data_IF_364475861053
#
_entry.id   IF_364475861053
#
_cell.length_a   1.000
_cell.length_b   1.000
_cell.length_c   1.000
_cell.angle_alpha   90.00
_cell.angle_beta   90.00
_cell.angle_gamma   90.00
#
_symmetry.space_group_name_H-M   'P 1'
#
loop_
_entity.id
_entity.type
_entity.pdbx_description
1 polymer ?
#
# COMPACT_ATOMS: atom_id res chain seq x y z
N UNK A 1 9.10 21.36 9.59
CA UNK A 1 10.41 20.55 9.61
C UNK A 1 10.81 19.24 9.33
N UNK A 2 11.69 19.48 8.17
CA UNK A 2 11.75 18.02 7.55
C UNK A 2 12.78 17.45 8.19
N UNK A 3 13.03 15.92 7.58
CA UNK A 3 14.48 15.14 7.94
C UNK A 3 14.84 14.68 6.91
N UNK A 4 15.52 14.40 6.60
CA UNK A 4 16.55 13.28 5.31
C UNK A 4 16.45 12.50 5.75
N UNK A 5 16.05 11.45 5.00
CA UNK A 5 15.73 9.92 4.62
C UNK A 5 17.01 9.32 3.97
N UNK A 6 17.96 8.48 3.88
CA UNK A 6 18.83 7.62 3.15
C UNK A 6 18.54 6.76 3.03
N UNK A 7 18.71 5.70 2.20
CA UNK A 7 18.52 4.30 1.72
C UNK A 7 19.84 3.42 0.91
N UNK A 8 20.03 2.64 1.88
CA UNK A 8 21.45 1.80 1.57
C UNK A 8 20.58 0.55 1.07
N UNK A 9 21.43 -0.42 0.12
CA UNK A 9 22.83 0.67 -0.88
C UNK A 9 22.76 1.32 -1.65
N UNK A 10 21.41 1.99 -2.07
CA UNK A 10 21.20 2.89 -3.41
C UNK A 10 21.44 4.15 -3.42
N UNK A 11 21.77 4.36 -2.27
CA UNK A 11 22.26 5.84 -1.70
C UNK A 11 20.76 6.62 -1.77
N UNK A 12 19.56 6.51 -2.45
CA UNK A 12 19.05 6.97 -2.52
C UNK A 12 18.46 8.41 -1.05
N UNK A 13 17.91 9.40 -1.61
CA UNK A 13 17.41 10.66 -0.63
C UNK A 13 15.95 11.03 -0.83
N UNK A 14 15.58 11.02 0.34
CA UNK A 14 13.81 11.76 0.31
C UNK A 14 13.76 12.52 1.38
N UNK A 15 13.03 13.26 1.12
CA UNK A 15 12.65 14.34 2.45
C UNK A 15 11.23 13.83 2.98
N UNK A 16 11.26 13.81 4.30
CA UNK A 16 10.49 13.36 5.39
C UNK A 16 9.62 14.30 6.06
N UNK A 17 8.26 14.70 6.32
CA UNK A 17 8.04 16.07 6.91
C UNK A 17 7.63 15.16 8.67
N UNK A 18 7.77 16.31 9.54
CA UNK A 18 7.55 16.03 10.99
C UNK A 18 6.63 15.29 11.12
N UNK A 19 6.18 14.04 11.61
CA UNK A 19 5.33 13.24 12.13
C UNK A 19 4.69 12.29 11.21
N UNK A 20 5.16 12.63 9.69
CA UNK A 20 4.82 12.05 8.62
C UNK A 20 5.72 10.34 8.82
N UNK A 21 5.25 9.34 8.36
CA UNK A 21 5.97 7.87 8.16
C UNK A 21 6.63 7.74 6.93
N UNK A 22 8.34 7.50 7.05
CA UNK A 22 8.94 7.27 6.39
C UNK A 22 8.44 6.27 4.99
N UNK A 23 7.87 5.35 4.60
CA UNK A 23 7.02 5.27 3.43
C UNK A 23 6.13 5.89 2.96
N UNK A 24 5.36 6.33 3.82
CA UNK A 24 4.18 7.71 2.69
C UNK A 24 5.47 8.83 2.12
N UNK A 25 6.65 9.00 3.05
CA UNK A 25 6.89 9.70 2.36
C UNK A 25 7.49 9.49 0.90
N UNK A 26 8.00 8.17 1.14
CA UNK A 26 8.90 7.42 -0.25
C UNK A 26 7.75 7.74 -1.32
N UNK A 27 6.36 6.79 -1.01
CA UNK A 27 5.55 6.87 -1.76
C UNK A 27 5.38 8.08 -2.64
N UNK A 28 5.26 9.43 -1.66
CA UNK A 28 5.00 10.77 -2.34
C UNK A 28 6.17 11.15 -3.41
N UNK A 29 7.29 10.51 -3.08
CA UNK A 29 8.77 10.99 -3.73
C UNK A 29 9.16 9.92 -4.59
N UNK A 30 8.28 8.91 -4.95
CA UNK A 30 8.26 8.14 -6.20
C UNK A 30 9.81 7.30 -5.87
N UNK A 31 10.11 6.78 -4.36
CA UNK A 31 11.24 6.28 -3.88
C UNK A 31 10.30 4.90 -3.14
N UNK A 32 11.22 3.94 -4.24
CA UNK A 32 10.24 2.52 -3.97
C UNK A 32 11.01 1.84 -2.94
N UNK A 33 10.34 1.61 -1.79
CA UNK A 33 10.47 0.92 -0.76
C UNK A 33 9.86 -0.44 -0.52
N UNK A 34 10.05 -1.43 0.08
CA UNK A 34 8.58 -2.60 -0.09
C UNK A 34 7.68 -2.46 1.15
N UNK A 35 6.65 -2.74 1.08
CA UNK A 35 5.41 -2.56 1.82
C UNK A 35 4.46 -3.45 1.57
N UNK A 36 3.23 -3.63 2.17
CA UNK A 36 1.71 -4.40 2.46
C UNK A 36 0.74 -3.87 2.83
N UNK A 37 0.65 -3.81 4.19
CA UNK A 37 -0.31 -3.36 4.89
C UNK A 37 -1.03 -2.08 5.19
N UNK A 38 0.61 -1.12 4.91
CA UNK A 38 0.80 0.08 5.51
C UNK A 38 0.59 0.66 6.73
N UNK A 39 -0.12 -0.51 7.41
CA UNK A 39 -1.01 -0.08 9.10
C UNK A 39 -0.16 -0.83 9.82
N UNK A 40 1.06 -1.30 9.54
CA UNK A 40 1.89 -1.81 11.22
C UNK A 40 1.82 -3.13 11.19
N UNK A 41 1.01 -4.00 10.64
CA UNK A 41 0.56 -5.36 10.50
C UNK A 41 0.99 -6.40 10.05
N UNK A 42 1.61 -6.39 8.90
CA UNK A 42 2.36 -7.52 7.94
C UNK A 42 3.64 -7.96 8.57
N UNK A 43 4.39 -6.45 8.40
CA UNK A 43 6.51 -6.55 8.39
C UNK A 43 6.55 -6.36 7.48
N UNK A 44 5.83 -6.54 6.00
CA UNK A 44 6.54 -6.49 4.89
C UNK A 44 7.07 -5.15 4.48
N UNK A 45 7.59 -3.91 5.35
CA UNK A 45 7.92 -2.76 4.85
C UNK A 45 9.25 -2.43 6.42
N UNK A 46 9.35 -4.05 6.81
CA UNK A 46 10.54 -4.04 7.98
C UNK A 46 11.93 -3.54 7.52
N UNK A 47 12.70 -2.95 7.77
CA UNK A 47 14.03 -2.77 7.45
C UNK A 47 15.01 -2.53 8.45
N UNK A 48 16.38 -2.45 8.45
CA UNK A 48 17.42 -2.02 9.63
C UNK A 48 17.56 -0.46 9.80
N UNK A 49 17.61 0.11 10.34
CA UNK A 49 17.94 1.54 11.09
C UNK A 49 19.18 1.74 11.09
N UNK A 50 20.07 2.23 10.31
CA UNK A 50 21.44 2.37 10.44
C UNK A 50 21.77 3.79 11.64
N UNK A 51 21.29 4.80 10.95
CA UNK A 51 21.63 5.73 11.70
C UNK A 51 20.65 6.50 12.02
N UNK A 52 20.53 7.34 12.90
CA UNK A 52 19.19 8.70 13.22
C UNK A 52 18.24 7.84 14.72
N UNK A 53 16.78 8.55 14.75
CA UNK A 53 15.96 8.09 15.49
C UNK A 53 14.86 8.45 14.86
N UNK A 54 13.80 7.25 15.18
CA UNK A 54 12.61 7.22 14.74
C UNK A 54 11.73 6.92 15.82
N UNK A 55 10.25 7.40 15.60
CA UNK A 55 9.09 7.04 16.57
C UNK A 55 8.30 6.18 16.16
N UNK A 56 7.43 5.23 16.12
CA UNK A 56 7.06 4.32 15.89
C UNK A 56 5.88 4.43 16.44
N UNK A 57 4.49 4.46 15.32
CA UNK A 57 2.99 4.50 16.01
C UNK A 57 2.64 3.62 15.95
N UNK A 58 1.27 2.64 16.22
CA UNK A 58 0.82 1.82 16.68
C UNK A 58 0.75 0.69 15.85
N UNK A 59 1.99 -0.30 15.69
CA UNK A 59 1.87 -1.79 14.95
C UNK A 59 1.35 -3.06 16.13
N UNK A 60 1.80 -4.19 15.27
CA UNK A 60 1.19 -5.45 16.01
C UNK A 60 3.07 -6.27 16.41
N UNK A 61 2.98 -6.36 17.71
CA UNK A 61 4.36 -7.27 17.71
C UNK A 61 4.49 -8.34 17.18
N UNK A 62 3.75 -9.20 16.00
CA UNK A 62 4.04 -10.12 15.11
C UNK A 62 4.85 -9.30 13.84
N UNK A 63 4.45 -7.74 13.93
CA UNK A 63 5.13 -7.55 12.51
C UNK A 63 6.48 -6.47 13.25
N UNK A 64 6.38 -6.23 14.42
CA UNK A 64 7.94 -5.51 14.97
C UNK A 64 7.91 -5.84 16.48
N UNK A 65 8.74 -6.80 17.21
CA UNK A 65 8.77 -7.27 18.56
C UNK A 65 9.22 -6.06 18.90
N UNK A 66 9.57 -5.93 20.33
CA UNK A 66 10.41 -4.81 21.20
C UNK A 66 11.73 -5.07 21.38
N UNK A 67 12.19 -6.85 21.03
CA UNK A 67 13.63 -7.16 20.51
C UNK A 67 14.11 -7.02 19.20
N UNK A 68 13.06 -6.73 18.38
CA UNK A 68 13.63 -6.66 17.04
C UNK A 68 13.84 -5.26 16.78
N UNK A 69 13.33 -4.13 17.59
CA UNK A 69 13.24 -2.65 17.91
C UNK A 69 14.68 -2.22 18.56
N UNK A 70 15.12 -2.77 19.78
CA UNK A 70 16.08 -2.71 20.24
C UNK A 70 17.06 -2.72 19.54
N UNK A 71 16.76 -4.35 18.86
CA UNK A 71 18.29 -4.43 17.75
C UNK A 71 18.23 -3.69 16.41
N UNK A 72 17.58 -2.07 16.40
CA UNK A 72 17.99 -1.72 15.55
C UNK A 72 16.87 -1.81 13.99
N UNK A 73 15.93 -2.96 14.41
CA UNK A 73 14.60 -2.72 12.83
C UNK A 73 13.61 -2.17 13.29
N UNK A 74 13.00 -1.36 12.21
CA UNK A 74 11.72 -0.57 12.03
C UNK A 74 10.70 -0.90 10.70
N UNK A 75 9.83 -0.71 11.24
CA UNK A 75 8.64 -0.86 10.31
C UNK A 75 8.39 0.93 9.61
N UNK A 76 8.74 1.19 8.05
CA UNK A 76 8.72 2.35 7.64
C UNK A 76 7.48 2.97 7.42
N UNK A 77 6.28 2.12 7.58
CA UNK A 77 4.95 2.36 7.38
C UNK A 77 4.57 3.37 9.04
N UNK A 78 5.00 2.75 9.90
CA UNK A 78 5.06 3.59 11.15
C UNK A 78 6.21 4.30 12.04
N UNK A 79 7.02 4.39 11.32
CA UNK A 79 8.27 5.16 11.62
C UNK A 79 8.26 6.30 11.20
N UNK A 80 8.29 7.75 12.50
CA UNK A 80 8.12 9.21 11.91
C UNK A 80 9.89 9.69 12.53
N UNK A 81 10.62 9.89 11.24
CA UNK A 81 11.85 10.58 11.93
C UNK A 81 11.83 11.39 12.92
N UNK A 82 12.86 11.38 13.70
CA UNK A 82 13.24 12.77 14.88
C UNK A 82 14.00 13.18 14.21
N UNK A 83 15.19 12.78 13.43
CA UNK A 83 16.86 13.04 12.87
C UNK A 83 16.53 13.26 11.56
N UNK A 84 17.71 13.06 11.05
CA UNK A 84 18.31 12.76 9.83
C UNK A 84 18.13 10.97 9.76
N UNK A 85 17.90 10.21 9.31
CA UNK A 85 18.34 8.97 9.25
C UNK A 85 18.99 8.38 8.00
N UNK A 86 19.36 7.08 8.28
CA UNK A 86 19.51 5.96 7.47
C UNK A 86 19.25 4.70 7.40
N UNK A 87 18.50 4.18 6.34
CA UNK A 87 18.09 2.74 6.54
C UNK A 87 18.48 2.41 5.51
N UNK A 88 18.82 0.50 5.61
CA UNK A 88 19.00 -0.51 5.07
C UNK A 88 17.80 -1.19 4.43
N UNK A 89 17.31 -0.84 2.71
CA UNK A 89 16.13 -1.60 2.66
C UNK A 89 16.76 -1.56 0.98
N UNK A 90 15.80 -2.65 0.36
CA UNK A 90 15.85 -3.09 -0.83
C UNK A 90 15.09 -2.25 -1.72
N UNK A 91 15.56 -1.22 -2.57
CA UNK A 91 14.77 -0.51 -3.53
C UNK A 91 14.12 -1.11 -4.97
N UNK A 92 12.39 -1.30 -4.96
CA UNK A 92 11.76 -1.67 -5.55
C UNK A 92 11.68 -0.73 -6.93
N UNK A 93 12.19 -1.64 -8.34
CA UNK A 93 12.41 -1.08 -9.24
C UNK A 93 10.55 0.08 -10.02
N UNK A 94 10.91 0.78 -10.47
CA UNK A 94 9.84 1.28 -11.34
C UNK A 94 8.99 2.23 -10.45
N UNK A 95 9.07 1.93 -8.95
CA UNK A 95 8.02 2.68 -8.37
C UNK A 95 8.62 4.46 -8.67
N UNK A 96 7.47 4.82 -8.54
CA UNK A 96 7.40 6.05 -8.92
C UNK A 96 6.84 6.60 -10.52
N UNK A 97 7.22 5.52 -10.78
CA UNK A 97 6.69 5.44 -12.53
C UNK A 97 5.64 5.58 -12.79
N UNK A 98 4.58 5.52 -12.07
CA UNK A 98 2.96 5.60 -12.09
C UNK A 98 2.70 6.24 -11.04
N UNK A 99 2.87 7.57 -11.02
CA UNK A 99 1.79 8.28 -9.84
C UNK A 99 1.00 7.94 -9.71
N UNK A 100 0.70 7.94 -7.70
CA UNK A 100 -0.53 7.89 -7.47
C UNK A 100 -1.74 8.72 -7.43
N UNK A 101 -2.70 7.86 -7.81
CA UNK A 101 -4.09 8.82 -8.17
C UNK A 101 -5.03 8.49 -7.54
N UNK A 102 -6.27 9.28 -7.46
CA UNK A 102 -7.24 9.15 -6.86
C UNK A 102 -8.53 8.95 -8.27
N UNK A 103 -9.29 7.92 -8.25
CA UNK A 103 -10.02 8.00 -9.55
C UNK A 103 -11.57 7.50 -9.37
N UNK A 104 -12.73 7.87 -9.73
CA UNK A 104 -13.82 6.94 -9.68
C UNK A 104 -13.74 5.30 -10.13
N UNK A 105 -14.23 4.35 -9.83
CA UNK A 105 -14.48 2.92 -10.31
C UNK A 105 -16.31 2.67 -10.07
N UNK A 106 -16.43 2.24 -10.82
CA UNK A 106 -17.58 1.11 -10.84
C UNK A 106 -17.59 -0.09 -11.00
N UNK A 107 -18.31 -0.57 -9.60
CA UNK A 107 -18.58 -2.12 -9.98
C UNK A 107 -19.15 -2.81 -11.43
N UNK A 108 -18.18 -3.54 -12.27
CA UNK A 108 -18.20 -4.29 -13.93
C UNK A 108 -19.40 -5.34 -13.63
N UNK A 109 -18.45 -6.18 -12.64
CA UNK A 109 -19.09 -7.71 -12.43
C UNK A 109 -18.53 -8.07 -10.77
N UNK A 110 -19.21 -8.79 -10.28
CA UNK A 110 -19.21 -9.59 -8.93
C UNK A 110 -19.55 -11.10 -9.58
N UNK A 111 -18.04 -11.60 -8.98
CA UNK A 111 -18.76 -13.50 -8.86
C UNK A 111 -18.21 -14.12 -8.09
N UNK A 112 -18.62 -15.17 -7.78
CA UNK A 112 -18.33 -16.13 -6.35
C UNK A 112 -17.82 -17.13 -6.81
N UNK A 113 -16.27 -17.48 -7.63
CA UNK A 113 -15.90 -19.27 -7.68
C UNK A 113 -15.53 -19.86 -6.32
N UNK A 114 -15.98 -19.51 -5.35
CA UNK A 114 -15.69 -20.07 -3.66
C UNK A 114 -16.45 -19.35 -2.77
N UNK A 115 -17.18 -20.46 -1.69
CA UNK A 115 -17.53 -19.67 -0.69
C UNK A 115 -17.23 -18.48 -0.28
N UNK A 116 -15.89 -18.41 0.02
CA UNK A 116 -15.40 -17.11 0.92
C UNK A 116 -14.53 -16.06 -0.60
N UNK A 117 -14.82 -16.54 -1.37
CA UNK A 117 -14.11 -15.42 -2.64
C UNK A 117 -14.71 -14.90 -3.12
N UNK A 118 -14.95 -13.65 -3.42
CA UNK A 118 -14.93 -13.09 -4.97
C UNK A 118 -14.29 -12.17 -5.95
N UNK A 119 -14.50 -12.56 -7.05
CA UNK A 119 -13.61 -11.37 -8.20
C UNK A 119 -14.13 -10.43 -8.31
N UNK A 120 -14.26 -9.71 -8.05
CA UNK A 120 -14.92 -7.74 -8.42
C UNK A 120 -13.67 -7.62 -9.72
N UNK A 121 -14.96 -7.39 -10.50
CA UNK A 121 -14.19 -6.11 -11.81
C UNK A 121 -14.82 -4.85 -11.50
N UNK A 122 -13.80 -4.11 -12.07
CA UNK A 122 -13.72 -2.28 -11.55
C UNK A 122 -13.67 -1.49 -12.90
N UNK A 123 -15.00 -1.12 -13.47
CA UNK A 123 -14.64 -0.39 -14.53
C UNK A 123 -14.07 1.25 -13.91
N UNK A 124 -13.10 1.43 -14.89
CA UNK A 124 -12.49 2.91 -14.62
C UNK A 124 -12.63 3.57 -16.04
N UNK A 125 -12.62 4.94 -15.63
CA UNK A 125 -13.32 6.16 -16.86
C UNK A 125 -12.19 5.53 -18.10
N UNK A 126 -12.80 5.71 -19.28
CA UNK A 126 -12.43 5.12 -20.45
C UNK A 126 -11.43 6.25 -21.19
N UNK A 127 -11.42 7.60 -20.84
CA UNK A 127 -10.48 8.82 -20.98
C UNK A 127 -9.27 8.80 -19.88
N UNK A 128 -9.28 8.33 -18.95
CA UNK A 128 -8.08 8.05 -17.96
C UNK A 128 -7.59 6.92 -17.37
N UNK A 129 -6.90 5.70 -18.47
CA UNK A 129 -6.80 4.45 -18.51
C UNK A 129 -5.42 4.90 -17.27
N UNK A 130 -5.75 3.40 -16.03
CA UNK A 130 -4.31 3.26 -14.88
C UNK A 130 -3.36 2.59 -15.60
N UNK A 131 -2.21 3.29 -15.44
CA UNK A 131 -0.97 2.37 -15.62
C UNK A 131 -0.81 1.85 -14.29
N UNK A 132 0.16 0.55 -14.58
CA UNK A 132 0.89 0.68 -13.10
C UNK A 132 1.40 -0.91 -13.76
N UNK A 133 1.84 -1.80 -12.70
CA UNK A 133 2.99 -2.31 -12.93
C UNK A 133 2.55 -3.84 -12.48
N UNK A 134 2.48 -5.22 -13.34
CA UNK A 134 1.95 -6.35 -12.10
C UNK A 134 2.47 -6.32 -10.71
N UNK A 135 1.26 -6.94 -10.33
CA UNK A 135 1.55 -6.92 -8.37
C UNK A 135 1.35 -5.81 -7.71
N UNK A 136 1.24 -4.57 -8.38
CA UNK A 136 0.84 -3.75 -7.60
C UNK A 136 -1.18 -3.78 -7.16
N UNK A 137 -1.41 -2.98 -6.08
CA UNK A 137 -2.70 -2.99 -5.76
C UNK A 137 -3.22 -1.39 -5.58
N UNK A 138 -4.62 -1.43 -5.53
CA UNK A 138 -5.14 0.13 -5.28
C UNK A 138 -5.80 -0.41 -3.76
N UNK A 139 -5.84 1.37 -3.31
CA UNK A 139 -6.77 1.28 -2.36
C UNK A 139 -8.18 1.56 -2.43
N UNK A 140 -9.10 1.11 -2.16
CA UNK A 140 -10.52 1.75 -1.54
C UNK A 140 -10.54 2.42 -0.07
N UNK A 141 -10.65 3.86 -0.61
CA UNK A 141 -11.39 4.38 0.16
C UNK A 141 -12.65 4.45 0.70
N UNK A 142 -13.20 4.18 2.38
CA UNK A 142 -14.36 4.21 2.49
C UNK A 142 -15.08 5.02 2.69
N UNK A 143 -16.69 5.43 3.26
CA UNK A 143 -16.89 6.49 3.54
C UNK A 143 -16.60 6.95 4.85
N UNK A 144 -15.90 6.41 5.66
CA UNK A 144 -15.27 6.20 7.02
C UNK A 144 -13.99 7.02 7.06
N UNK A 145 -13.35 6.85 5.65
CA UNK A 145 -11.80 7.23 5.41
C UNK A 145 -10.94 6.40 5.70
N UNK A 146 -11.64 5.28 5.98
CA UNK A 146 -10.24 3.84 6.42
C UNK A 146 -10.16 3.41 4.70
N UNK A 147 -9.19 2.89 4.41
CA UNK A 147 -8.95 2.38 3.24
C UNK A 147 -8.29 0.86 3.25
N UNK A 148 -8.50 -0.02 2.36
CA UNK A 148 -8.33 -1.35 2.22
C UNK A 148 -7.83 -1.67 1.29
N UNK A 149 -6.68 -2.15 0.77
CA UNK A 149 -5.44 -2.50 0.04
C UNK A 149 -5.65 -3.80 -0.84
N UNK A 150 -6.15 -3.94 -2.04
CA UNK A 150 -6.27 -5.23 -2.61
C UNK A 150 -5.35 -5.10 -4.17
N UNK A 151 -4.85 -6.36 -4.40
CA UNK A 151 -3.90 -6.36 -5.55
C UNK A 151 -4.61 -6.47 -7.16
N UNK A 152 -3.79 -5.91 -7.98
CA UNK A 152 -5.28 -6.14 -9.37
C UNK A 152 -4.62 -7.49 -9.72
N UNK A 153 -5.31 -8.20 -10.21
CA UNK A 153 -5.29 -9.29 -10.58
C UNK A 153 -5.08 -9.53 -11.64
N UNK A 154 -5.49 -8.92 -12.66
CA UNK A 154 -5.03 -8.68 -13.95
C UNK A 154 -4.18 -8.31 -14.18
N UNK A 155 -3.40 -8.69 -15.86
CA UNK A 155 -2.32 -7.86 -16.43
C UNK A 155 -2.33 -6.28 -16.45
N UNK A 156 -1.64 -5.75 -16.16
CA UNK A 156 -1.28 -4.24 -17.13
C UNK A 156 -1.73 -4.26 -19.18
N UNK A 157 -1.45 -4.93 -19.54
CA UNK A 157 -1.35 -4.85 -21.12
C UNK A 157 -2.98 -5.39 -21.40
N UNK A 158 -4.01 -6.38 -20.75
CA UNK A 158 -5.11 -6.84 -20.76
C UNK A 158 -6.47 -5.49 -20.65
N UNK A 159 -5.56 -4.51 -20.46
CA UNK A 159 -6.53 -3.56 -20.57
C UNK A 159 -7.04 -3.31 -22.05
N UNK A 160 -8.35 -3.36 -22.41
CA UNK A 160 -8.60 -3.09 -23.37
C UNK A 160 -9.48 -1.49 -23.71
N UNK A 161 -10.41 -1.36 -24.68
CA UNK A 161 -11.12 -0.28 -25.09
C UNK A 161 -11.81 0.51 -23.70
N UNK A 162 -12.02 -0.64 -22.84
CA UNK A 162 -13.15 -0.40 -21.47
C UNK A 162 -11.84 -0.98 -20.81
N UNK A 163 -10.98 -0.01 -19.76
CA UNK A 163 -10.27 -0.37 -18.85
C UNK A 163 -10.85 -0.77 -17.78
N UNK A 164 -10.17 -1.72 -17.13
CA UNK A 164 -11.29 -2.65 -15.95
C UNK A 164 -10.24 -3.03 -14.80
N UNK A 165 -9.67 -3.36 -13.64
CA UNK A 165 -8.86 -3.58 -12.80
C UNK A 165 -9.99 -5.02 -12.33
N UNK A 166 -9.00 -6.04 -12.40
CA UNK A 166 -9.56 -7.20 -11.56
C UNK A 166 -8.97 -7.52 -10.22
N UNK A 167 -10.07 -8.11 -9.32
CA UNK A 167 -9.94 -7.99 -7.34
C UNK A 167 -10.26 -9.04 -7.34
N UNK A 168 -9.40 -10.16 -6.99
CA UNK A 168 -9.35 -11.22 -5.97
C UNK A 168 -9.57 -11.37 -4.34
N UNK A 169 -10.98 -11.28 -3.65
CA UNK A 169 -11.41 -10.49 -2.68
C UNK A 169 -11.93 -11.90 -1.42
N UNK A 170 -10.51 -12.34 -0.73
CA UNK A 170 -11.08 -13.11 0.32
C UNK A 170 -12.19 -12.11 1.10
N UNK A 171 -13.27 -13.41 1.43
CA UNK A 171 -14.10 -12.93 3.16
C UNK A 171 -13.31 -13.00 3.97
N UNK A 172 -13.64 -11.82 5.08
CA UNK A 172 -12.76 -12.29 6.45
C UNK A 172 -14.47 -11.59 6.63
N UNK A 173 -14.34 -12.48 8.35
CA UNK A 173 -15.98 -12.17 8.75
C UNK A 173 -15.79 -10.81 9.55
N UNK A 174 -16.62 -9.96 9.82
CA UNK A 174 -16.17 -8.73 10.38
C UNK A 174 -15.87 -7.28 9.62
N UNK A 175 -15.05 -7.80 8.56
CA UNK A 175 -14.16 -7.00 7.69
C UNK A 175 -15.47 -6.08 6.77
N UNK A 176 -14.97 -4.31 7.37
CA UNK A 176 -15.90 -3.40 6.70
C UNK A 176 -15.91 -3.30 5.41
N UNK A 177 -15.50 -3.74 4.33
CA UNK A 177 -15.27 -3.85 2.82
C UNK A 177 -15.42 -5.33 2.51
N UNK A 178 -14.59 -6.38 3.20
CA UNK A 178 -14.98 -7.75 2.62
C UNK A 178 -16.57 -8.18 3.04
N UNK A 179 -17.49 -8.03 4.21
CA UNK A 179 -18.84 -7.90 4.60
C UNK A 179 -19.55 -6.97 3.41
N UNK A 180 -19.62 -6.04 3.03
CA UNK A 180 -20.25 -5.19 2.17
C UNK A 180 -19.95 -5.92 0.85
N UNK A 181 -18.87 -6.11 0.36
CA UNK A 181 -18.64 -7.16 -1.09
C UNK A 181 -19.73 -8.43 -1.02
N UNK A 182 -19.78 -9.23 -0.07
CA UNK A 182 -20.01 -10.41 0.28
C UNK A 182 -21.45 -10.27 0.45
N UNK A 183 -22.22 -9.30 1.03
CA UNK A 183 -23.40 -8.41 1.62
C UNK A 183 -24.48 -7.87 0.44
N UNK A 184 -24.03 -6.34 0.72
CA UNK A 184 -24.75 -5.51 -0.04
C UNK A 184 -24.21 -5.00 -1.42
N UNK A 185 -23.24 -4.98 -2.01
CA UNK A 185 -22.58 -4.79 -2.52
C UNK A 185 -22.83 -5.20 -4.63
N UNK A 186 -23.79 -4.66 -5.30
CA UNK A 186 -23.97 -4.97 -6.85
C UNK A 186 -23.10 -4.24 -7.58
N UNK A 187 -23.42 -4.72 -8.80
CA UNK A 187 -23.06 -4.19 -10.33
C UNK A 187 -23.41 -2.46 -10.11
N UNK A 188 -22.65 -1.68 -10.83
CA UNK A 188 -22.94 -0.39 -10.56
C UNK A 188 -22.74 0.47 -9.43
N UNK A 189 -22.43 -0.36 -8.36
CA UNK A 189 -22.17 0.79 -7.36
C UNK A 189 -20.61 1.58 -7.59
#
# INVERSE_FOLDING_TARGET
>A
MSFTVTVMPSGRTFSVERDEPILQAAIRQGVGLPYGCKDGACGSCKCRLLEGRVIHGAHQAKALSAEEEAAGLTLTCQAAPQTDVVIEARTVPGAGEFPVRKMPSRVASITRPAPDVAVLTMQLPANDPLRYHAGQYVEFILRDNSRRSYSMANAPHTQGDKPAIELHIRHMPGGKFTDHVFGAMKEKD
#
